data_IF_405252633258
#
_entry.id   IF_405252633258
#
_cell.length_a   1.000
_cell.length_b   1.000
_cell.length_c   1.000
_cell.angle_alpha   90.00
_cell.angle_beta   90.00
_cell.angle_gamma   90.00
#
_symmetry.space_group_name_H-M   'P 1'
#
loop_
_entity.id
_entity.type
_entity.pdbx_description
1 polymer ?
#
# COMPACT_ATOMS: atom_id res chain seq x y z
N UNK A 1 -10.78 9.13 -23.21
CA UNK A 1 -10.40 10.29 -22.64
C UNK A 1 -8.82 11.09 -22.94
N UNK A 2 -8.68 12.04 -23.11
CA UNK A 2 -7.42 12.73 -23.29
C UNK A 2 -6.53 12.31 -22.02
N UNK A 3 -5.70 11.59 -21.29
CA UNK A 3 -5.07 11.48 -19.81
C UNK A 3 -3.74 12.64 -20.27
N UNK A 4 -3.45 13.30 -21.30
CA UNK A 4 -2.39 14.38 -21.34
C UNK A 4 -3.26 15.72 -21.44
N UNK A 5 -2.66 16.32 -20.57
CA UNK A 5 -2.57 17.98 -20.26
C UNK A 5 -2.22 18.18 -21.70
N UNK A 6 -3.12 18.89 -22.46
CA UNK A 6 -3.25 19.46 -23.66
C UNK A 6 -2.17 20.52 -23.59
N UNK A 7 -2.30 22.09 -22.84
CA UNK A 7 -1.63 22.74 -22.70
C UNK A 7 -0.73 22.65 -21.97
N UNK A 8 0.06 21.82 -21.42
CA UNK A 8 1.62 21.25 -21.39
C UNK A 8 2.24 20.37 -21.74
N UNK A 9 1.47 20.07 -22.77
CA UNK A 9 2.18 18.84 -24.16
C UNK A 9 3.17 19.31 -24.89
N UNK A 10 3.94 19.28 -25.05
CA UNK A 10 5.41 20.34 -26.35
C UNK A 10 4.98 19.17 -27.15
N UNK A 11 4.82 17.95 -27.22
CA UNK A 11 4.51 17.23 -28.23
C UNK A 11 6.06 16.28 -28.39
N UNK A 12 7.01 16.61 -27.67
CA UNK A 12 8.63 16.36 -27.53
C UNK A 12 8.59 14.94 -27.92
N UNK A 13 7.64 13.57 -27.88
CA UNK A 13 7.80 12.52 -27.58
C UNK A 13 8.69 11.57 -26.71
N UNK A 14 8.89 12.14 -25.52
CA UNK A 14 9.66 11.77 -24.21
C UNK A 14 8.79 10.34 -23.43
N UNK A 15 7.54 10.99 -23.54
CA UNK A 15 6.59 10.20 -22.67
C UNK A 15 6.44 8.69 -23.68
N UNK A 16 6.53 9.00 -24.76
CA UNK A 16 7.00 7.41 -25.29
C UNK A 16 8.12 6.75 -24.68
N UNK A 17 9.19 6.93 -24.65
CA UNK A 17 10.28 6.36 -24.34
C UNK A 17 10.41 5.60 -23.01
N UNK A 18 9.53 6.30 -21.95
CA UNK A 18 9.42 6.00 -20.17
C UNK A 18 8.13 5.37 -20.44
N UNK A 19 7.13 5.32 -21.11
CA UNK A 19 5.68 4.34 -21.36
C UNK A 19 6.25 2.90 -21.12
N UNK A 20 5.66 1.88 -20.10
CA UNK A 20 5.88 0.77 -19.96
C UNK A 20 5.29 -0.74 -20.65
N UNK A 21 3.97 0.11 -21.50
CA UNK A 21 2.86 -0.73 -22.01
C UNK A 21 3.03 -0.50 -23.34
N UNK A 22 2.98 -1.63 -24.07
CA UNK A 22 2.97 -1.72 -25.82
C UNK A 22 1.50 -2.55 -25.85
N UNK A 23 1.13 -1.46 -27.32
CA UNK A 23 -0.37 -2.35 -27.99
C UNK A 23 0.22 -2.39 -29.22
N UNK A 24 -0.96 -3.53 -29.92
CA UNK A 24 -0.72 -3.30 -31.22
C UNK A 24 -0.88 -1.90 -32.04
N UNK A 25 -0.62 -1.89 -33.36
CA UNK A 25 -0.65 0.22 -33.61
C UNK A 25 -1.63 -0.47 -35.29
N UNK A 26 -2.51 0.62 -34.27
CA UNK A 26 -4.26 0.63 -35.32
C UNK A 26 -3.86 1.22 -36.57
N UNK A 27 -2.55 2.38 -36.41
CA UNK A 27 -2.05 3.03 -37.51
C UNK A 27 -1.89 2.24 -39.19
N UNK A 28 -1.02 0.75 -38.12
CA UNK A 28 -0.51 0.01 -39.31
C UNK A 28 -1.58 -1.37 -39.15
N UNK A 29 -2.30 -1.22 -38.96
CA UNK A 29 -3.67 -2.24 -38.73
C UNK A 29 -2.93 -3.38 -37.98
N UNK A 30 -2.23 -3.51 -36.86
CA UNK A 30 -1.79 -3.89 -36.01
C UNK A 30 -0.29 -4.97 -36.77
N UNK A 31 0.27 -4.44 -37.62
CA UNK A 31 1.77 -4.99 -38.49
C UNK A 31 2.60 -5.00 -36.91
N UNK A 32 2.34 -3.61 -36.57
CA UNK A 32 3.48 -3.20 -35.50
C UNK A 32 3.21 -3.00 -34.14
N UNK A 33 4.20 -2.83 -32.80
CA UNK A 33 3.74 -2.54 -31.36
C UNK A 33 3.87 -0.58 -31.76
N UNK A 34 3.36 -0.61 -31.29
CA UNK A 34 3.31 0.90 -30.42
C UNK A 34 3.19 1.09 -29.12
N UNK A 35 3.44 2.42 -28.49
CA UNK A 35 3.13 2.62 -27.08
C UNK A 35 2.18 3.06 -25.91
N UNK A 36 1.70 2.98 -25.24
CA UNK A 36 0.36 3.44 -24.76
C UNK A 36 -0.34 4.74 -25.12
N UNK A 37 0.75 4.82 -24.43
CA UNK A 37 0.83 6.68 -24.60
C UNK A 37 1.44 7.06 -26.30
N UNK A 38 0.81 7.73 -27.21
CA UNK A 38 1.19 7.81 -28.33
C UNK A 38 0.58 9.16 -29.14
N UNK A 39 0.96 9.53 -30.19
CA UNK A 39 0.75 10.39 -31.19
C UNK A 39 -0.57 10.01 -32.15
N UNK A 40 -1.64 10.63 -32.49
CA UNK A 40 -2.56 9.83 -32.53
C UNK A 40 -1.98 9.43 -34.76
N UNK A 41 -1.45 10.63 -35.25
CA UNK A 41 -1.08 10.48 -36.88
C UNK A 41 0.18 10.87 -36.90
N UNK A 42 1.28 11.21 -37.33
CA UNK A 42 2.40 12.18 -37.42
C UNK A 42 2.59 13.80 -37.61
N UNK A 43 1.40 14.16 -38.21
CA UNK A 43 0.87 15.67 -38.37
C UNK A 43 -0.23 15.57 -37.69
N UNK A 44 -0.55 14.54 -36.19
CA UNK A 44 -1.85 15.27 -35.29
C UNK A 44 -1.68 16.59 -34.98
N UNK A 45 -3.02 17.60 -35.40
CA UNK A 45 -3.16 19.03 -34.48
C UNK A 45 -4.31 19.15 -34.28
N UNK A 46 -4.09 19.56 -32.50
CA UNK A 46 -2.76 19.79 -32.01
C UNK A 46 -1.55 18.70 -32.14
N UNK A 47 -0.53 19.10 -31.89
CA UNK A 47 0.75 18.04 -32.00
C UNK A 47 0.98 17.59 -30.68
N UNK A 48 -0.26 16.63 -29.72
CA UNK A 48 -0.32 16.36 -28.41
C UNK A 48 -0.51 14.53 -28.21
N UNK A 49 0.17 13.93 -27.75
CA UNK A 49 0.33 13.00 -27.13
C UNK A 49 -1.15 12.54 -26.60
N UNK A 50 -1.68 11.29 -26.46
CA UNK A 50 -2.56 10.60 -26.00
C UNK A 50 -2.63 9.77 -25.55
N UNK A 51 -3.64 9.37 -24.54
CA UNK A 51 -3.55 7.75 -23.97
C UNK A 51 -4.65 7.06 -23.83
N UNK A 52 -5.16 5.71 -24.76
CA UNK A 52 -6.22 5.24 -24.58
C UNK A 52 -6.59 4.34 -23.29
N UNK A 53 -7.10 4.91 -22.28
CA UNK A 53 -7.75 3.72 -21.48
C UNK A 53 -8.96 2.95 -21.51
N UNK A 54 -8.62 2.41 -21.79
CA UNK A 54 -9.97 1.09 -21.56
C UNK A 54 -11.17 0.52 -20.79
N UNK A 55 -10.66 1.67 -19.25
CA UNK A 55 -11.50 1.18 -18.12
C UNK A 55 -11.05 0.86 -17.36
N UNK A 56 -11.21 0.54 -15.99
CA UNK A 56 -10.68 0.07 -14.58
C UNK A 56 -10.78 -1.62 -14.86
N UNK A 57 -9.44 -1.85 -14.85
CA UNK A 57 -9.73 -3.62 -14.90
C UNK A 57 -10.68 -4.25 -13.85
N UNK A 58 -11.21 -5.52 -13.72
CA UNK A 58 -11.18 -5.86 -12.60
C UNK A 58 -10.94 -6.21 -11.45
N UNK A 59 -9.24 -6.69 -11.93
CA UNK A 59 -8.40 -7.31 -10.33
C UNK A 59 -8.33 -5.57 -9.60
N UNK A 60 -8.51 -4.63 -10.37
CA UNK A 60 -8.40 -3.28 -9.08
C UNK A 60 -9.43 -2.81 -8.70
N UNK A 61 -11.42 -3.18 -9.43
CA UNK A 61 -12.26 -2.98 -8.77
C UNK A 61 -12.55 -3.93 -7.36
N UNK A 62 -11.92 -5.12 -7.93
CA UNK A 62 -11.99 -6.27 -6.64
C UNK A 62 -11.11 -6.11 -5.57
N UNK A 63 -10.25 -5.03 -5.81
CA UNK A 63 -8.62 -4.86 -4.74
C UNK A 63 -9.54 -3.90 -3.56
N UNK A 64 -9.70 -4.18 -2.35
CA UNK A 64 -10.46 -3.25 -1.81
C UNK A 64 -9.53 -1.53 -1.55
N UNK A 65 -8.05 -1.70 -1.54
CA UNK A 65 -7.33 -0.36 -1.77
C UNK A 65 -7.52 0.27 -3.08
N UNK A 66 -7.77 -0.66 -4.06
CA UNK A 66 -8.11 0.29 -5.52
C UNK A 66 -6.48 -0.02 -6.25
N UNK A 67 -5.26 -0.68 -5.83
CA UNK A 67 -3.84 -0.50 -6.33
C UNK A 67 -4.24 -0.68 -7.80
N UNK A 68 -3.33 -0.16 -8.40
CA UNK A 68 -3.02 -0.45 -9.70
C UNK A 68 -1.96 -1.47 -10.13
N UNK A 69 -2.43 -3.07 -10.31
CA UNK A 69 -2.24 -4.29 -10.82
C UNK A 69 -1.50 -3.83 -11.86
N UNK A 70 -2.45 -3.65 -12.97
CA UNK A 70 -1.77 -3.61 -14.16
C UNK A 70 -0.47 -2.53 -14.03
N UNK A 71 -0.68 -1.57 -13.83
CA UNK A 71 1.10 -0.38 -13.80
C UNK A 71 2.05 -1.38 -13.20
N UNK A 72 1.81 -1.83 -12.14
CA UNK A 72 3.36 -2.29 -11.52
C UNK A 72 3.61 -3.39 -12.16
N UNK A 73 2.76 -4.51 -12.97
CA UNK A 73 3.32 -5.61 -13.82
C UNK A 73 3.51 -5.31 -14.86
N UNK A 74 3.34 -4.20 -16.10
CA UNK A 74 4.03 -3.62 -16.82
C UNK A 74 5.58 -2.81 -16.47
N UNK A 75 5.73 -2.67 -15.58
CA UNK A 75 6.83 -2.18 -15.06
C UNK A 75 8.14 -3.46 -14.66
N UNK A 76 7.10 -4.63 -14.09
CA UNK A 76 7.82 -5.78 -13.76
C UNK A 76 8.20 -6.61 -14.87
N UNK A 77 7.74 -6.22 -16.17
CA UNK A 77 7.76 -6.92 -17.09
C UNK A 77 8.81 -6.66 -17.76
N UNK A 78 9.14 -5.41 -17.36
CA UNK A 78 10.55 -4.47 -18.41
C UNK A 78 11.43 -4.09 -17.21
N UNK A 79 11.87 -5.27 -15.76
CA UNK A 79 12.84 -4.88 -14.81
C UNK A 79 12.53 -4.00 -13.76
N UNK A 80 11.64 -3.03 -14.23
CA UNK A 80 11.87 -1.94 -13.52
C UNK A 80 11.07 -1.87 -11.83
N UNK A 81 11.61 -2.66 -11.02
CA UNK A 81 11.06 -3.00 -9.70
C UNK A 81 11.03 -2.17 -8.92
N UNK A 82 11.96 -0.98 -8.52
CA UNK A 82 11.86 -0.06 -7.95
C UNK A 82 10.60 1.28 -8.23
N UNK A 83 10.25 1.53 -9.92
CA UNK A 83 8.85 1.66 -10.17
C UNK A 83 7.77 1.45 -9.57
N UNK A 84 8.02 0.22 -9.96
CA UNK A 84 6.47 -0.86 -9.70
C UNK A 84 6.15 -0.58 -8.18
N UNK A 85 7.36 -0.47 -7.37
CA UNK A 85 6.90 -0.16 -6.28
C UNK A 85 6.10 0.65 -5.65
N UNK A 86 7.05 1.77 -6.30
CA UNK A 86 6.77 3.32 -6.02
C UNK A 86 4.98 3.57 -6.93
N UNK A 87 4.81 2.74 -8.21
CA UNK A 87 3.24 2.67 -8.22
C UNK A 87 2.25 2.06 -7.43
N UNK A 88 2.57 1.07 -6.77
CA UNK A 88 1.76 0.65 -5.51
C UNK A 88 1.43 1.20 -4.30
N UNK A 89 2.32 2.60 -4.39
CA UNK A 89 2.78 3.28 -3.01
C UNK A 89 1.67 4.33 -3.38
N UNK A 90 1.45 4.67 -4.32
CA UNK A 90 0.69 5.68 -4.45
C UNK A 90 -0.47 5.66 -3.89
N UNK A 91 -0.83 4.54 -3.77
CA UNK A 91 -2.19 3.80 -2.87
C UNK A 91 -2.26 3.35 -1.73
N UNK A 92 -1.03 2.31 -1.18
CA UNK A 92 -1.13 2.30 -0.34
C UNK A 92 0.66 2.32 0.54
N UNK A 93 1.32 1.82 1.45
CA UNK A 93 2.57 1.53 2.09
C UNK A 93 2.88 -0.17 1.98
N UNK A 94 1.87 -0.69 1.96
CA UNK A 94 2.32 -2.32 1.93
C UNK A 94 2.34 -3.40 1.61
N UNK A 95 3.21 -2.98 0.48
CA UNK A 95 3.35 -3.95 -0.91
C UNK A 95 3.56 -5.69 0.00
N UNK A 96 4.79 -5.59 0.60
CA UNK A 96 5.08 -6.85 1.47
C UNK A 96 4.13 -7.50 2.06
N UNK A 97 3.63 -6.94 3.26
CA UNK A 97 2.72 -7.51 3.98
C UNK A 97 1.55 -8.05 3.10
N UNK A 98 1.26 -7.32 2.32
CA UNK A 98 -0.10 -7.46 1.25
C UNK A 98 0.44 -8.70 0.31
N UNK A 99 1.58 -8.78 -0.07
CA UNK A 99 2.36 -9.77 -0.72
C UNK A 99 2.36 -11.35 0.24
N UNK A 100 1.95 -11.19 1.67
CA UNK A 100 2.22 -12.32 2.08
C UNK A 100 0.65 -12.54 3.01
N UNK A 101 -0.27 -12.17 3.19
CA UNK A 101 -1.01 -11.98 3.96
C UNK A 101 -2.64 -11.79 3.75
N UNK A 102 -2.33 -11.07 2.18
CA UNK A 102 -3.89 -10.67 1.40
C UNK A 102 -4.50 -11.88 0.83
N UNK A 103 -5.51 -11.85 0.91
CA UNK A 103 -6.80 -12.93 0.60
C UNK A 103 -7.09 -12.89 -0.82
N UNK A 104 -6.01 -11.88 -1.85
CA UNK A 104 -5.57 -11.65 -2.92
C UNK A 104 -7.43 -11.85 -4.23
N UNK A 105 -8.37 -11.15 -3.90
CA UNK A 105 -9.46 -11.06 -4.45
C UNK A 105 -9.26 -10.44 -6.07
N UNK A 106 -8.46 -9.80 -5.81
CA UNK A 106 -7.89 -9.30 -7.16
C UNK A 106 -7.52 -10.34 -8.74
N UNK A 107 -7.27 -11.61 -8.05
CA UNK A 107 -6.91 -12.80 -8.74
C UNK A 107 -8.04 -13.65 -9.24
N UNK A 108 -8.99 -13.67 -8.34
CA UNK A 108 -10.52 -14.48 -8.42
C UNK A 108 -11.31 -13.62 -9.85
N UNK A 109 -11.07 -12.36 -9.62
CA UNK A 109 -11.71 -11.41 -10.71
C UNK A 109 -10.61 -11.27 -12.14
N UNK A 110 -9.57 -11.93 -12.16
CA UNK A 110 -8.44 -11.42 -13.22
C UNK A 110 -9.33 -12.15 -14.70
N UNK A 111 -9.40 -11.31 -15.50
CA UNK A 111 -9.45 -11.55 -17.10
C UNK A 111 -8.67 -12.28 -17.71
N UNK A 112 -6.92 -12.66 -17.17
CA UNK A 112 -6.44 -13.74 -17.58
C UNK A 112 -7.23 -15.14 -17.44
N UNK A 113 -7.69 -15.22 -16.02
CA UNK A 113 -8.18 -16.49 -15.62
C UNK A 113 -9.54 -16.57 -16.93
N UNK A 114 -9.77 -16.22 -17.85
CA UNK A 114 -10.98 -16.59 -19.06
C UNK A 114 -10.62 -17.08 -20.22
N UNK A 115 -8.89 -17.48 -19.89
CA UNK A 115 -7.95 -17.59 -20.92
C UNK A 115 -7.39 -18.86 -20.80
N UNK A 116 -6.60 -18.62 -19.46
CA UNK A 116 -5.91 -19.75 -18.87
C UNK A 116 -5.60 -19.44 -17.48
N UNK A 117 -5.43 -19.02 -16.50
CA UNK A 117 -4.80 -18.91 -15.10
C UNK A 117 -5.20 -17.43 -14.94
N UNK A 118 -5.23 -16.70 -13.18
CA UNK A 118 -5.10 -15.61 -13.22
C UNK A 118 -3.53 -15.18 -13.14
N UNK A 119 -3.50 -14.28 -13.32
CA UNK A 119 -1.79 -13.21 -13.05
C UNK A 119 -1.81 -13.57 -11.57
N UNK A 120 -0.53 -14.12 -10.56
CA UNK A 120 0.03 -14.34 -9.69
C UNK A 120 0.01 -12.75 -9.33
N UNK A 121 -1.36 -11.85 -8.69
CA UNK A 121 -0.78 -10.75 -8.21
C UNK A 121 -0.21 -10.27 -6.67
N UNK A 122 -0.98 -11.20 -5.91
CA UNK A 122 -0.02 -11.33 -4.48
C UNK A 122 1.44 -11.83 -4.17
N UNK A 123 2.06 -12.71 -5.40
CA UNK A 123 3.44 -13.08 -5.40
C UNK A 123 3.71 -12.07 -6.27
N UNK A 124 3.29 -11.55 -7.01
CA UNK A 124 4.40 -9.91 -7.31
C UNK A 124 4.50 -9.08 -6.60
N UNK A 125 3.49 -8.85 -5.57
CA UNK A 125 3.83 -8.12 -4.80
C UNK A 125 4.83 -8.44 -3.77
N UNK A 126 4.46 -9.14 -3.47
CA UNK A 126 5.60 -10.15 -2.20
C UNK A 126 7.21 -10.16 -3.12
N UNK A 127 7.36 -10.42 -4.25
CA UNK A 127 8.50 -10.06 -5.02
C UNK A 127 9.39 -8.67 -5.27
N UNK A 128 8.60 -7.83 -5.30
CA UNK A 128 8.58 -6.35 -5.60
C UNK A 128 9.27 -6.16 -4.11
N UNK A 129 8.50 -6.43 -3.16
CA UNK A 129 8.99 -5.65 -1.85
C UNK A 129 10.00 -6.67 -1.20
N UNK A 130 10.22 -7.89 -1.24
CA UNK A 130 11.57 -8.62 -1.23
C UNK A 130 12.72 -8.32 -2.17
N UNK A 131 12.50 -8.19 -3.45
CA UNK A 131 13.30 -7.27 -3.93
C UNK A 131 13.91 -6.35 -3.58
N UNK A 132 13.11 -5.19 -3.36
CA UNK A 132 13.52 -3.52 -2.49
C UNK A 132 14.74 -4.12 -1.07
N UNK A 133 13.92 -5.10 -0.37
CA UNK A 133 14.52 -5.56 0.75
C UNK A 133 16.11 -5.62 0.33
N UNK A 134 16.17 -7.00 -0.47
CA UNK A 134 17.41 -7.46 -0.81
C UNK A 134 18.54 -6.44 -1.39
N UNK A 135 17.55 -5.29 -2.43
CA UNK A 135 18.60 -4.49 -2.83
C UNK A 135 18.96 -3.20 -1.94
N UNK A 136 18.31 -3.37 -1.37
CA UNK A 136 18.17 -1.70 0.17
C UNK A 136 17.54 -0.86 -0.56
N UNK A 137 16.49 -0.61 0.35
CA UNK A 137 15.64 0.62 -0.28
C UNK A 137 15.90 1.53 -0.25
N UNK A 138 15.83 2.60 -1.49
CA UNK A 138 16.30 4.22 -1.07
C UNK A 138 15.67 5.21 -0.11
N UNK A 139 16.12 5.78 0.79
CA UNK A 139 15.05 6.56 2.11
C UNK A 139 14.10 7.32 1.55
N UNK A 140 12.91 7.30 1.87
CA UNK A 140 12.02 8.26 1.51
C UNK A 140 12.50 9.67 2.00
N UNK A 141 11.85 10.85 0.75
CA UNK A 141 12.05 12.23 0.83
C UNK A 141 11.16 12.75 2.34
N UNK A 142 11.28 12.89 3.38
CA UNK A 142 10.44 13.72 4.50
C UNK A 142 9.42 14.52 3.46
N UNK A 143 8.05 14.54 3.67
CA UNK A 143 6.77 15.52 3.00
C UNK A 143 7.09 16.99 3.97
N UNK A 144 6.55 17.95 2.81
CA UNK A 144 6.83 19.10 3.94
C UNK A 144 5.51 19.53 5.01
N UNK A 145 5.36 19.59 5.79
CA UNK A 145 4.74 19.70 6.26
C UNK A 145 3.53 20.99 6.55
N UNK A 146 2.90 21.24 5.03
CA UNK A 146 2.39 22.39 4.72
C UNK A 146 0.76 22.84 5.47
N UNK A 147 0.55 21.97 6.23
CA UNK A 147 -0.85 22.19 7.28
C UNK A 147 -0.02 22.88 8.58
N UNK A 148 -0.91 23.15 9.26
CA UNK A 148 -0.84 23.50 10.87
C UNK A 148 -1.64 22.68 11.37
N UNK A 149 -3.11 22.08 10.84
CA UNK A 149 -3.81 21.29 12.08
C UNK A 149 -3.15 19.97 12.16
N UNK A 150 -2.48 19.77 13.93
CA UNK A 150 -1.76 18.18 13.92
C UNK A 150 -3.15 17.33 14.06
N UNK A 151 -2.66 16.34 13.45
CA UNK A 151 -3.53 14.80 13.73
C UNK A 151 -2.65 13.74 14.68
N UNK A 152 -3.72 13.49 15.73
CA UNK A 152 -3.59 12.18 16.46
C UNK A 152 -3.80 10.95 16.07
N UNK A 153 -3.57 10.32 16.10
CA UNK A 153 -3.73 8.41 14.98
C UNK A 153 -3.51 7.83 16.75
N UNK A 154 -4.77 7.30 17.28
CA UNK A 154 -4.62 5.98 18.13
C UNK A 154 -4.67 4.30 17.91
N UNK A 155 -3.31 3.92 17.75
CA UNK A 155 -3.09 2.63 17.72
C UNK A 155 -2.53 2.68 15.74
N UNK A 156 -1.46 1.72 16.16
CA UNK A 156 -0.57 1.44 14.82
C UNK A 156 -0.97 0.43 14.02
N UNK A 157 -1.87 -0.17 14.31
CA UNK A 157 -2.13 -1.29 13.51
C UNK A 157 -2.44 -0.68 11.75
N UNK A 158 -2.38 -1.55 10.69
CA UNK A 158 -2.79 -1.48 9.28
C UNK A 158 -3.70 -0.05 9.03
N UNK A 159 -4.89 -0.26 9.46
CA UNK A 159 -5.81 0.95 9.60
C UNK A 159 -5.42 2.54 9.95
N UNK A 160 -4.27 2.39 11.24
CA UNK A 160 -4.11 3.88 11.49
C UNK A 160 -2.69 3.86 10.59
N UNK A 161 -1.89 2.97 10.16
CA UNK A 161 -0.65 3.53 9.59
C UNK A 161 -1.22 4.18 8.12
N UNK A 162 -2.06 3.22 7.77
CA UNK A 162 -2.50 3.89 6.30
C UNK A 162 -3.42 5.17 6.26
N UNK A 163 -3.79 5.90 7.81
CA UNK A 163 -4.20 6.67 7.63
C UNK A 163 -3.07 7.81 7.75
N UNK A 164 -2.17 7.76 8.97
CA UNK A 164 -1.42 8.11 8.84
C UNK A 164 -0.26 8.29 7.29
N UNK A 165 -0.39 7.81 6.74
CA UNK A 165 0.50 7.76 5.42
C UNK A 165 -0.52 8.95 4.48
N UNK A 166 -1.51 8.46 4.23
CA UNK A 166 -2.48 9.40 3.47
C UNK A 166 -2.01 10.99 4.23
N UNK A 167 -2.25 11.12 5.36
CA UNK A 167 -2.24 12.28 5.98
C UNK A 167 -0.83 13.34 5.48
N UNK A 168 0.21 12.49 6.12
CA UNK A 168 1.26 13.25 5.95
C UNK A 168 1.63 13.37 4.47
N UNK A 169 1.25 12.44 3.75
CA UNK A 169 1.37 12.92 1.95
C UNK A 169 0.17 14.15 1.45
N UNK A 170 -0.04 14.59 2.55
CA UNK A 170 -1.83 15.70 1.73
C UNK A 170 -1.02 17.12 2.79
N UNK A 171 0.42 16.73 3.50
CA UNK A 171 0.68 17.72 4.25
C UNK A 171 0.79 17.85 5.62
N UNK A 172 -0.11 17.29 6.50
CA UNK A 172 -0.60 17.22 7.83
C UNK A 172 0.60 16.52 8.52
N UNK A 173 0.69 17.39 9.83
CA UNK A 173 1.50 16.88 10.72
C UNK A 173 0.94 15.89 11.97
N UNK A 174 1.30 14.43 11.92
CA UNK A 174 0.48 12.89 12.13
C UNK A 174 2.04 12.47 12.98
N UNK A 175 1.15 12.33 14.37
CA UNK A 175 1.29 11.61 15.72
C UNK A 175 0.82 10.39 15.85
N UNK A 176 1.31 9.12 15.73
CA UNK A 176 0.64 7.68 16.01
C UNK A 176 1.02 7.45 17.76
N UNK A 177 -0.14 7.19 17.98
CA UNK A 177 0.28 6.60 19.67
C UNK A 177 -0.11 5.14 19.05
N UNK A 178 0.74 4.29 19.96
CA UNK A 178 1.01 3.14 20.32
C UNK A 178 0.76 2.36 21.64
N UNK A 179 0.08 1.69 22.10
CA UNK A 179 0.21 0.93 23.37
C UNK A 179 1.28 0.18 23.92
N UNK A 180 1.67 -0.75 22.56
CA UNK A 180 2.56 -1.68 22.92
C UNK A 180 4.03 -1.01 22.59
N UNK A 181 4.95 -2.37 23.28
CA UNK A 181 6.43 -1.29 22.58
C UNK A 181 6.98 -1.48 21.31
N UNK A 182 5.94 -1.49 20.36
CA UNK A 182 6.71 -1.48 18.80
C UNK A 182 4.94 -1.68 18.35
N UNK A 183 5.44 -1.24 16.66
CA UNK A 183 4.53 -0.46 16.05
C UNK A 183 3.64 -1.92 15.18
N UNK A 184 2.58 -2.26 14.45
CA UNK A 184 2.18 -2.58 13.54
C UNK A 184 0.87 -3.38 13.94
N UNK A 185 0.41 -3.25 15.02
CA UNK A 185 -0.87 -3.82 15.93
C UNK A 185 -0.75 -5.49 15.41
N UNK A 186 -1.81 -5.69 14.76
CA UNK A 186 -2.13 -7.52 15.09
C UNK A 186 -0.94 -7.82 13.69
N UNK A 187 -0.61 -7.42 13.05
CA UNK A 187 0.21 -7.06 11.87
C UNK A 187 1.73 -8.48 12.60
N UNK A 188 1.80 -7.53 14.18
CA UNK A 188 3.01 -8.06 14.50
C UNK A 188 2.56 -9.01 15.38
N UNK A 189 1.63 -8.41 16.40
CA UNK A 189 1.09 -9.66 17.61
C UNK A 189 0.21 -10.32 17.14
N UNK A 190 -0.05 -10.79 16.00
CA UNK A 190 -1.48 -11.14 15.88
C UNK A 190 -1.18 -12.21 14.85
N UNK A 191 -0.26 -12.06 13.76
CA UNK A 191 0.78 -13.11 12.74
C UNK A 191 1.71 -13.60 12.88
N UNK A 192 1.97 -14.52 13.03
CA UNK A 192 3.25 -15.21 13.01
C UNK A 192 4.38 -15.47 11.90
N UNK A 193 5.23 -14.90 12.69
CA UNK A 193 6.54 -14.36 11.99
C UNK A 193 6.98 -15.70 10.71
N UNK A 194 6.73 -16.28 10.41
CA UNK A 194 6.68 -17.71 9.46
C UNK A 194 6.01 -17.03 8.27
N UNK A 195 4.59 -16.50 8.66
CA UNK A 195 3.64 -16.01 7.78
C UNK A 195 4.30 -14.58 7.50
N UNK A 196 4.35 -13.78 8.10
CA UNK A 196 4.73 -12.25 8.23
C UNK A 196 5.93 -11.95 8.65
N UNK A 197 7.20 -11.94 8.29
CA UNK A 197 8.57 -11.87 8.60
C UNK A 197 8.35 -10.37 9.52
N UNK A 198 8.86 -9.95 10.89
CA UNK A 198 9.18 -8.67 10.89
C UNK A 198 10.10 -8.00 10.77
N UNK A 199 11.31 -8.22 9.70
CA UNK A 199 12.07 -7.22 8.64
C UNK A 199 11.26 -7.01 7.74
N UNK A 200 10.21 -7.48 7.36
CA UNK A 200 8.98 -6.88 5.84
C UNK A 200 8.06 -5.75 7.12
N UNK A 201 7.89 -5.86 7.89
CA UNK A 201 7.08 -4.87 8.34
C UNK A 201 7.64 -3.91 9.07
N UNK A 202 8.90 -3.83 9.46
CA UNK A 202 9.82 -2.64 10.17
C UNK A 202 10.25 -1.94 8.69
N UNK A 203 10.43 -3.07 7.59
CA UNK A 203 11.13 -2.06 6.35
C UNK A 203 10.09 -0.87 6.28
N UNK A 204 8.35 -1.51 6.08
CA UNK A 204 7.33 -0.44 5.62
C UNK A 204 7.44 0.43 6.53
N UNK A 205 6.91 0.16 7.46
CA UNK A 205 6.89 0.79 8.80
C UNK A 205 7.81 2.35 8.75
N UNK A 206 9.35 1.82 8.85
CA UNK A 206 10.08 2.95 8.68
C UNK A 206 9.66 3.60 7.34
N UNK A 207 9.61 3.40 5.77
CA UNK A 207 9.30 4.16 5.05
C UNK A 207 8.24 5.32 5.69
N UNK A 208 6.93 5.05 6.14
CA UNK A 208 5.82 5.91 7.02
C UNK A 208 6.80 6.83 7.44
N UNK A 209 7.90 6.17 8.67
CA UNK A 209 8.40 7.11 9.70
C UNK A 209 9.37 8.60 8.61
N UNK A 210 9.92 7.76 7.83
CA UNK A 210 10.68 8.72 6.77
C UNK A 210 9.95 9.82 6.17
N UNK A 211 9.01 9.62 5.61
CA UNK A 211 7.90 10.53 5.31
C UNK A 211 7.32 11.62 6.38
N UNK A 212 7.91 11.21 7.51
CA UNK A 212 7.86 12.39 8.27
C UNK A 212 6.69 12.19 9.30
N UNK A 213 6.12 10.91 9.76
CA UNK A 213 4.97 10.47 10.40
C UNK A 213 6.25 10.03 12.01
N UNK A 214 5.38 10.53 13.05
CA UNK A 214 5.99 10.31 14.00
C UNK A 214 5.23 9.07 14.74
N UNK A 215 6.01 8.23 15.02
CA UNK A 215 5.06 6.87 16.37
C UNK A 215 5.53 7.04 17.57
N UNK A 216 4.72 7.07 18.64
CA UNK A 216 4.90 6.77 19.85
C UNK A 216 4.50 5.99 20.25
N UNK A 217 5.56 4.57 20.41
CA UNK A 217 5.53 3.60 21.39
C UNK A 217 4.80 3.66 22.85
N UNK A 218 4.55 2.44 23.55
CA UNK A 218 4.26 2.54 25.01
C UNK A 218 3.66 3.29 25.61
N UNK A 219 2.33 4.33 24.54
CA UNK A 219 1.94 5.45 24.78
C UNK A 219 0.45 5.10 24.83
N UNK A 220 -0.04 4.49 25.44
CA UNK A 220 -1.97 4.06 25.12
C UNK A 220 -2.65 5.64 26.22
N UNK A 221 -2.97 5.60 24.65
CA UNK A 221 -4.26 6.57 25.04
C UNK A 221 -5.40 6.25 25.87
N UNK A 222 -5.84 6.76 26.87
CA UNK A 222 -6.74 6.51 27.91
C UNK A 222 -8.43 7.28 27.52
N UNK A 223 -7.71 8.50 27.18
CA UNK A 223 -9.06 9.66 26.85
C UNK A 223 -8.41 10.57 26.10
N UNK A 224 -9.55 10.65 25.23
CA UNK A 224 -9.57 11.39 24.43
C UNK A 224 -9.39 13.02 23.90
N UNK A 225 -9.88 13.38 25.26
CA UNK A 225 -10.16 14.94 25.96
C UNK A 225 -8.73 15.38 25.71
N UNK A 226 -7.52 14.39 26.27
CA UNK A 226 -5.92 14.85 26.42
C UNK A 226 -5.43 15.06 25.45
N UNK A 227 -6.03 14.86 24.53
CA UNK A 227 -5.27 14.68 23.08
C UNK A 227 -5.65 16.21 22.05
N UNK A 228 -6.96 16.72 22.37
CA UNK A 228 -7.16 17.88 21.77
C UNK A 228 -6.46 19.03 23.36
N UNK A 229 -6.45 18.88 24.29
CA UNK A 229 -6.06 19.26 25.19
C UNK A 229 -4.33 19.83 24.80
N UNK A 230 -4.15 18.42 24.21
CA UNK A 230 -2.44 18.56 23.89
C UNK A 230 -2.56 19.46 22.25
N UNK A 231 -3.23 19.91 21.68
CA UNK A 231 -3.68 20.82 20.82
C UNK A 231 -3.17 19.45 19.29
N UNK A 232 -3.97 18.87 19.21
CA UNK A 232 -4.35 17.92 18.24
C UNK A 232 -5.65 18.24 17.75
N UNK A 233 -6.28 19.00 16.40
CA UNK A 233 -7.11 19.04 15.85
C UNK A 233 -8.49 17.72 15.41
N UNK A 234 -7.48 16.90 14.81
CA UNK A 234 -8.47 15.84 14.45
C UNK A 234 -7.69 14.53 15.52
N UNK A 235 -8.34 13.66 15.86
CA UNK A 235 -8.38 12.26 16.37
C UNK A 235 -8.93 11.09 15.48
N UNK A 236 -7.49 10.29 14.82
CA UNK A 236 -8.37 8.96 14.32
C UNK A 236 -7.81 7.40 15.53
N UNK A 237 -9.35 6.71 15.19
CA UNK A 237 -9.17 5.75 16.15
C UNK A 237 -9.34 4.32 15.65
N UNK A 238 -7.97 4.23 15.53
CA UNK A 238 -7.34 2.79 14.68
C UNK A 238 -6.93 1.66 16.11
N UNK A 239 -7.56 1.47 17.19
CA UNK A 239 -7.17 0.77 18.02
C UNK A 239 -7.52 -0.66 17.79
N UNK A 240 -8.68 -1.43 17.27
CA UNK A 240 -8.70 -2.34 16.63
C UNK A 240 -9.74 -3.00 17.33
N UNK A 241 -9.55 -4.48 16.98
CA UNK A 241 -10.48 -5.60 18.20
C UNK A 241 -9.05 -6.12 19.02
N UNK A 242 -8.69 -6.02 20.31
CA UNK A 242 -7.10 -6.58 20.32
C UNK A 242 -8.02 -7.49 21.35
N UNK A 243 -8.92 -8.00 22.13
CA UNK A 243 -9.77 -8.56 22.77
C UNK A 243 -10.14 -9.99 21.62
N UNK A 244 -9.57 -11.32 23.16
CA UNK A 244 -10.57 -12.40 22.48
C UNK A 244 -11.54 -12.38 22.63
N UNK A 245 -12.57 -12.94 21.52
CA UNK A 245 -13.95 -13.23 21.93
C UNK A 245 -14.71 -14.50 23.03
N UNK A 246 -14.95 -14.61 24.19
CA UNK A 246 -15.45 -15.86 25.18
C UNK A 246 -16.40 -16.50 24.43
N UNK A 247 -16.41 -17.70 24.78
CA UNK A 247 -17.48 -18.31 24.58
C UNK A 247 -18.66 -18.67 25.22
N UNK A 248 -18.04 -17.92 26.71
CA UNK A 248 -19.56 -18.08 27.50
C UNK A 248 -19.69 -19.40 28.14
N UNK A 249 -19.17 -20.54 28.04
CA UNK A 249 -19.38 -21.69 28.58
C UNK A 249 -18.60 -21.99 30.07
N UNK A 250 -19.37 -23.10 30.48
CA UNK A 250 -18.23 -23.38 31.95
C UNK A 250 -17.21 -23.76 31.49
N UNK A 251 -16.29 -23.38 32.86
CA UNK A 251 -14.55 -23.97 32.60
C UNK A 251 -14.00 -22.64 31.44
N UNK A 252 -14.28 -22.20 30.50
CA UNK A 252 -13.38 -21.65 30.09
C UNK A 252 -12.20 -20.26 30.01
N UNK A 253 -12.41 -20.07 31.35
CA UNK A 253 -11.47 -19.55 32.51
C UNK A 253 -10.36 -20.36 33.08
N UNK A 254 -10.53 -22.07 32.89
CA UNK A 254 -9.76 -22.41 33.40
C UNK A 254 -8.43 -22.79 33.22
N UNK A 255 -7.15 -23.34 34.06
CA UNK A 255 -5.87 -23.51 34.00
C UNK A 255 -5.88 -24.91 32.82
N UNK A 256 -4.98 -23.96 31.71
CA UNK A 256 -4.64 -24.50 30.53
C UNK A 256 -5.66 -23.69 29.32
N UNK A 257 -6.63 -23.07 29.39
CA UNK A 257 -7.21 -22.72 28.49
C UNK A 257 -6.95 -20.87 28.50
N UNK A 258 -6.48 -21.38 26.91
CA UNK A 258 -5.76 -20.22 26.45
C UNK A 258 -5.82 -19.57 24.90
N UNK A 259 -6.76 -17.87 25.87
CA UNK A 259 -7.20 -17.08 24.23
C UNK A 259 -6.09 -16.72 23.41
N UNK A 260 -6.98 -17.18 21.98
CA UNK A 260 -5.89 -17.06 20.75
C UNK A 260 -5.22 -15.37 20.64
N UNK A 261 -5.98 -14.37 20.94
CA UNK A 261 -4.97 -13.75 20.48
C UNK A 261 -3.92 -13.62 21.97
N UNK A 262 -4.42 -13.77 22.74
CA UNK A 262 -3.45 -13.69 24.09
C UNK A 262 -2.03 -14.50 23.72
N UNK A 263 -1.90 -15.83 23.51
CA UNK A 263 -1.13 -16.89 22.98
C UNK A 263 -0.06 -16.06 21.95
N UNK A 264 -1.33 -15.92 20.91
CA UNK A 264 -0.18 -14.99 19.83
C UNK A 264 0.64 -13.74 20.30
N UNK A 265 -0.04 -12.98 21.13
CA UNK A 265 0.34 -11.97 21.68
C UNK A 265 2.27 -12.38 22.78
N UNK A 266 1.39 -13.04 23.89
CA UNK A 266 2.58 -13.74 24.10
C UNK A 266 4.24 -14.48 23.62
N UNK A 267 3.45 -15.58 22.25
CA UNK A 267 4.68 -16.04 21.49
C UNK A 267 5.51 -15.20 20.62
N UNK A 268 4.98 -13.79 20.13
CA UNK A 268 5.26 -12.54 19.34
C UNK A 268 6.69 -11.89 19.82
N UNK A 269 5.90 -11.39 21.45
CA UNK A 269 6.81 -10.54 22.19
C UNK A 269 8.09 -12.10 23.48
N UNK A 270 7.98 -13.21 22.39
CA UNK A 270 9.27 -14.08 22.91
C UNK A 270 8.63 -14.65 23.98
N UNK A 271 8.02 -14.83 24.93
CA UNK A 271 6.95 -15.77 26.36
C UNK A 271 6.80 -16.67 26.04
N UNK A 272 7.20 -17.68 26.33
CA UNK A 272 7.20 -19.04 26.69
C UNK A 272 6.43 -19.62 27.29
#
# INVERSE_FOLDING_TARGET
>A
ARYVDVDKCTGCGECTNVCPVEVPNEFDLGLGQRKAIYRPFPQAVPNVFVIDKQGYPPCRAACPAGVNAQGYIALISQGKFKEAVEVLRRTMPFAGVCGRVCTHPCELDCERGKVDEPVSIRYLKRFMADYELRVGREKATPIEKTKEDRVAIIGSGPAGLACAYDLIRQGYPVTVFEAAPQSGGLLRYGIPEYRLPNEVLDNEISYIEELGVEIKTNTPVKNLEDMFNQGYRAVFLGTGAGTSQKMGIPNEDATGVIHALHFLRQVSLGER
#
